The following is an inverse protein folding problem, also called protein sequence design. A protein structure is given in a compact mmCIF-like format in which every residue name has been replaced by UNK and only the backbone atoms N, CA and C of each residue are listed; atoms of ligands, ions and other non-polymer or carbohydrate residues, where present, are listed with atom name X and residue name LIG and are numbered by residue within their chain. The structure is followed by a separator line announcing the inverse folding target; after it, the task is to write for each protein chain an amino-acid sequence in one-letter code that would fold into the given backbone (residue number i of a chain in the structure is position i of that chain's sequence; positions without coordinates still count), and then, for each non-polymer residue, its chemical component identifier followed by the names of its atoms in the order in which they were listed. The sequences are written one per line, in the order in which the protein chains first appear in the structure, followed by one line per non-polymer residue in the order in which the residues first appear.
data_IF_549223137038
#
_entry.id   IF_549223137038
#
_cell.length_a   1.000
_cell.length_b   1.000
_cell.length_c   1.000
_cell.angle_alpha   90.00
_cell.angle_beta   90.00
_cell.angle_gamma   90.00
#
_symmetry.space_group_name_H-M   'P 1'
#
loop_
_entity.id
_entity.type
_entity.pdbx_description
1 polymer ?
#
# COMPACT_ATOMS: atom_id res chain seq x y z
N UNK A 1 -2.00 26.49 -7.46
CA UNK A 1 -1.52 27.85 -8.28
C UNK A 1 -0.46 28.38 -7.48
N UNK A 2 -0.10 28.51 -5.61
CA UNK A 2 1.28 29.21 -5.58
C UNK A 2 2.71 28.28 -5.77
N UNK A 3 2.50 26.86 -5.61
CA UNK A 3 3.50 25.92 -6.15
C UNK A 3 3.47 26.12 -7.91
N UNK A 4 2.58 26.47 -8.55
CA UNK A 4 3.07 26.65 -10.37
C UNK A 4 3.69 28.02 -10.21
N UNK A 5 3.23 29.20 -9.40
CA UNK A 5 3.85 30.53 -9.84
C UNK A 5 5.36 30.80 -8.51
N UNK A 6 5.66 29.96 -8.09
CA UNK A 6 7.00 29.94 -7.34
C UNK A 6 6.66 30.74 -5.95
N UNK A 7 5.46 31.22 -5.74
CA UNK A 7 5.15 31.76 -4.59
C UNK A 7 5.35 31.40 -2.80
N UNK A 8 6.33 31.72 -2.45
CA UNK A 8 6.58 31.48 -1.13
C UNK A 8 5.40 31.76 -0.07
N UNK A 9 5.04 30.84 0.67
CA UNK A 9 3.72 30.64 1.88
C UNK A 9 3.69 30.02 2.92
N UNK A 10 3.05 29.95 4.05
CA UNK A 10 2.43 29.57 4.67
C UNK A 10 1.21 29.23 5.04
N UNK A 11 0.94 27.73 5.52
CA UNK A 11 -0.36 27.56 5.71
C UNK A 11 -0.58 27.21 7.17
N UNK A 12 -1.05 27.76 8.24
CA UNK A 12 -1.30 27.23 9.19
C UNK A 12 -2.62 26.44 9.58
N UNK A 13 -2.44 25.26 9.30
CA UNK A 13 -3.75 24.14 9.16
C UNK A 13 -2.61 22.88 9.15
N UNK A 14 -3.29 21.61 10.24
CA UNK A 14 -2.38 20.66 10.50
C UNK A 14 -2.87 19.49 8.61
N UNK A 15 -1.13 18.79 8.31
CA UNK A 15 -2.13 17.84 7.13
C UNK A 15 -2.44 16.71 7.81
N UNK A 16 -3.57 16.47 7.35
CA UNK A 16 -3.99 15.20 7.97
C UNK A 16 -3.13 14.06 6.89
N UNK A 17 -2.77 13.23 7.79
CA UNK A 17 -1.57 12.10 7.38
C UNK A 17 -2.77 10.88 7.19
N UNK A 18 -3.77 10.20 6.49
CA UNK A 18 -4.74 9.89 6.35
C UNK A 18 -4.08 9.57 5.37
N UNK A 19 -3.73 9.90 3.89
CA UNK A 19 -3.29 9.62 2.96
C UNK A 19 -1.78 9.01 2.62
N UNK A 20 -0.82 9.08 3.82
CA UNK A 20 0.39 8.76 4.36
C UNK A 20 1.20 7.24 3.96
N UNK A 21 1.76 6.83 3.19
CA UNK A 21 1.87 5.46 3.01
C UNK A 21 2.24 5.03 4.48
N UNK A 22 2.97 5.61 5.70
CA UNK A 22 3.29 4.70 6.78
C UNK A 22 1.68 4.63 7.66
N UNK A 23 0.86 5.05 7.26
CA UNK A 23 -0.82 5.35 7.63
C UNK A 23 -1.41 4.10 6.63
N UNK A 24 -1.58 3.66 5.29
CA UNK A 24 -1.69 2.94 4.75
C UNK A 24 -1.64 1.70 5.05
N UNK A 25 0.22 1.35 5.08
CA UNK A 25 0.42 0.40 5.44
C UNK A 25 0.12 0.20 7.16
N UNK A 26 0.28 0.49 8.07
CA UNK A 26 -0.57 0.40 9.29
C UNK A 26 -1.79 -0.38 9.25
N UNK A 27 -3.05 0.40 8.46
CA UNK A 27 -3.63 -0.44 8.38
C UNK A 27 -4.00 -1.44 7.25
N UNK A 28 -3.26 -1.66 6.62
CA UNK A 28 -2.84 -3.17 5.98
C UNK A 28 -2.67 -3.95 6.72
N UNK A 29 -1.48 -3.79 7.41
CA UNK A 29 -1.06 -5.16 7.94
C UNK A 29 -1.94 -5.33 9.31
N UNK A 30 -2.62 -4.72 10.08
CA UNK A 30 -4.23 -4.91 10.87
C UNK A 30 -5.50 -5.97 9.57
N UNK A 31 -5.34 -5.00 8.64
CA UNK A 31 -6.53 -5.92 7.21
C UNK A 31 -5.99 -7.34 7.54
N UNK A 32 -4.68 -7.18 7.08
CA UNK A 32 -3.92 -8.80 6.76
C UNK A 32 -4.26 -9.99 7.92
N UNK A 33 -4.27 -9.50 8.53
CA UNK A 33 -4.31 -10.66 10.13
C UNK A 33 -5.88 -10.71 10.64
N UNK A 34 -6.48 -9.31 9.89
CA UNK A 34 -8.08 -9.23 10.24
C UNK A 34 -8.97 -10.73 9.17
N UNK A 35 -8.31 -10.52 7.91
CA UNK A 35 -8.93 -11.34 6.57
C UNK A 35 -8.48 -11.93 6.40
N UNK A 36 -7.23 -12.76 6.79
CA UNK A 36 -6.82 -14.03 6.65
C UNK A 36 -5.76 -14.06 5.48
N UNK A 37 -5.03 -12.69 5.32
CA UNK A 37 -4.36 -12.23 3.95
C UNK A 37 -5.00 -12.48 2.90
N UNK A 38 -6.38 -11.57 2.58
CA UNK A 38 -6.69 -11.63 1.27
C UNK A 38 -5.94 -10.37 0.59
N UNK A 39 -6.03 -10.90 -0.64
CA UNK A 39 -5.22 -10.31 -2.05
C UNK A 39 -4.89 -8.81 -1.95
N UNK A 40 -5.83 -8.10 -1.30
CA UNK A 40 -6.46 -6.84 -1.70
C UNK A 40 -5.34 -5.95 -0.66
N UNK A 41 -5.83 -6.44 0.54
CA UNK A 41 -4.86 -6.12 1.78
C UNK A 41 -3.22 -6.31 1.72
N UNK A 42 -2.58 -7.45 1.45
CA UNK A 42 -1.46 -8.00 0.99
C UNK A 42 -0.78 -7.14 -0.01
N UNK A 43 -1.72 -6.55 -1.44
CA UNK A 43 -1.48 -5.91 -2.54
C UNK A 43 -0.74 -4.25 -1.88
N UNK A 44 -1.84 -3.78 -0.82
CA UNK A 44 -1.90 -2.21 -0.51
C UNK A 44 -0.98 -2.22 0.08
N UNK A 45 -0.76 -3.19 0.95
CA UNK A 45 0.75 -3.53 2.24
C UNK A 45 2.00 -3.27 0.77
N UNK A 46 2.18 -3.98 0.12
CA UNK A 46 3.33 -4.06 -0.79
C UNK A 46 3.29 -2.41 -1.26
N UNK A 47 2.48 -2.03 -2.03
CA UNK A 47 1.90 -0.70 -2.91
C UNK A 47 2.64 0.42 -2.04
N UNK A 48 3.10 0.30 -0.85
CA UNK A 48 2.67 1.60 0.37
C UNK A 48 4.51 1.93 -0.56
N UNK A 49 5.45 1.08 -1.15
CA UNK A 49 6.73 1.39 -1.38
C UNK A 49 7.76 1.80 -0.43
N UNK A 50 7.09 1.00 1.29
CA UNK A 50 7.89 0.85 2.05
C UNK A 50 8.25 -0.72 2.56
N UNK A 51 8.17 -1.44 1.74
CA UNK A 51 8.86 -2.72 1.97
C UNK A 51 10.42 -2.55 0.72
N UNK A 52 10.85 -3.41 0.99
CA UNK A 52 12.21 -4.26 0.35
C UNK A 52 12.12 -4.89 -0.93
N UNK A 53 11.14 -4.22 -1.34
CA UNK A 53 10.52 -4.89 -2.86
C UNK A 53 10.79 -4.06 -3.87
N UNK A 54 10.92 -4.29 -5.33
CA UNK A 54 10.91 -3.20 -6.36
C UNK A 54 9.28 -3.11 -6.71
N UNK A 55 8.86 -1.83 -7.09
CA UNK A 55 7.94 -2.04 -8.05
C UNK A 55 7.43 -2.50 -9.16
N UNK A 56 8.38 -2.94 -9.80
CA UNK A 56 8.28 -4.18 -10.84
C UNK A 56 7.97 -5.30 -10.55
N UNK A 57 8.76 -6.07 -9.01
CA UNK A 57 8.63 -7.10 -8.51
C UNK A 57 7.46 -7.47 -8.01
N UNK A 58 7.01 -6.52 -7.84
CA UNK A 58 5.46 -6.07 -6.76
C UNK A 58 4.27 -6.32 -8.03
N UNK A 59 4.46 -5.73 -9.15
CA UNK A 59 3.54 -5.28 -10.22
C UNK A 59 3.81 -7.18 -10.98
N UNK A 60 5.19 -8.26 -10.99
CA UNK A 60 4.60 -9.07 -11.53
C UNK A 60 4.38 -10.29 -10.60
N UNK A 61 4.21 -10.00 -9.31
CA UNK A 61 3.79 -10.86 -8.60
C UNK A 61 2.23 -10.87 -8.28
N UNK A 62 1.33 -9.48 -8.81
CA UNK A 62 0.43 -9.10 -8.40
C UNK A 62 -0.78 -9.96 -9.86
N UNK A 63 0.31 -9.65 -11.12
CA UNK A 63 -0.31 -10.61 -11.70
C UNK A 63 -0.59 -11.89 -11.76
N UNK A 64 0.73 -12.65 -11.34
CA UNK A 64 0.89 -14.22 -10.66
C UNK A 64 -0.22 -14.58 -10.38
N UNK A 65 -0.05 -13.54 -8.99
CA UNK A 65 -1.67 -13.96 -8.10
C UNK A 65 -3.14 -13.85 -8.82
N UNK A 66 -3.52 -13.02 -9.45
CA UNK A 66 -3.73 -12.96 -10.29
C UNK A 66 -4.54 -13.71 -11.35
N UNK A 67 -3.45 -14.68 -12.06
CA UNK A 67 -3.45 -15.89 -13.17
C UNK A 67 -3.77 -16.62 -12.41
N UNK A 68 -3.27 -17.07 -11.55
CA UNK A 68 -3.57 -18.21 -10.26
C UNK A 68 -4.77 -18.48 -9.54
N UNK A 69 -5.23 -16.97 -9.15
CA UNK A 69 -6.03 -17.35 -8.38
C UNK A 69 -5.89 -17.24 -6.66
N UNK A 70 -4.79 -16.64 -6.37
CA UNK A 70 -4.28 -17.03 -4.82
C UNK A 70 -5.00 -16.02 -4.21
N UNK A 71 -5.08 -16.35 -3.09
CA UNK A 71 -5.77 -15.54 -2.23
C UNK A 71 -6.18 -16.44 -0.53
N UNK A 72 -6.38 -15.41 0.19
CA UNK A 72 -6.51 -15.67 2.00
C UNK A 72 -5.45 -17.25 2.09
N UNK A 73 -6.13 -18.12 2.60
CA UNK A 73 -5.35 -19.19 3.31
C UNK A 73 -4.08 -20.25 1.97
N UNK A 74 -4.38 -19.60 0.57
CA UNK A 74 -3.23 -20.26 -0.25
C UNK A 74 -1.93 -19.48 0.09
N UNK A 75 -2.19 -18.53 1.18
CA UNK A 75 -1.06 -17.82 1.22
C UNK A 75 0.23 -18.77 2.71
N UNK A 76 -0.67 -18.98 3.23
CA UNK A 76 -0.10 -19.74 4.30
C UNK A 76 0.29 -20.96 4.24
N UNK A 77 -0.13 -21.84 2.71
CA UNK A 77 -0.06 -23.31 2.60
C UNK A 77 1.86 -23.56 2.58
N UNK A 78 2.51 -24.32 2.94
CA UNK A 78 3.62 -24.77 2.70
C UNK A 78 3.62 -25.94 1.47
#
# INVERSE_FOLDING_TARGET
VFARYDIPHFIDRQRPMKNHPLGELLTALFDIVRHNYSRDSMFLLLKTDLMPLTREAVDELENYVLEFGIDHYKWERE
#
